data_IF_153841430212
#
_entry.id   IF_153841430212
#
_cell.length_a   1.000
_cell.length_b   1.000
_cell.length_c   1.000
_cell.angle_alpha   90.00
_cell.angle_beta   90.00
_cell.angle_gamma   90.00
#
_symmetry.space_group_name_H-M   'P 1'
#
loop_
_entity.id
_entity.type
_entity.pdbx_description
1 polymer ?
#
# COMPACT_ATOMS: atom_id res chain seq x y z
N UNK A 1 -2.37 -6.63 16.76
CA UNK A 1 -2.90 -6.14 15.50
C UNK A 1 -3.40 -4.71 15.28
N UNK A 2 -3.58 -3.92 14.72
CA UNK A 2 -4.35 -2.83 14.20
C UNK A 2 -4.71 -2.90 12.84
N UNK A 3 -6.45 -2.16 12.47
CA UNK A 3 -7.37 -2.39 11.29
C UNK A 3 -7.19 -0.79 11.10
N UNK A 4 -7.20 -0.63 9.74
CA UNK A 4 -7.06 0.91 9.53
C UNK A 4 -8.25 0.52 7.87
N UNK A 5 -7.87 1.96 7.30
CA UNK A 5 -8.62 1.72 5.87
C UNK A 5 -8.45 3.25 5.37
N UNK A 6 -8.26 2.85 4.23
CA UNK A 6 -7.71 3.55 3.02
C UNK A 6 -8.64 4.85 2.60
N UNK A 7 -8.50 6.31 2.72
CA UNK A 7 -9.47 7.32 2.74
C UNK A 7 -9.33 7.40 0.32
N UNK A 8 -10.57 7.99 0.00
CA UNK A 8 -11.06 7.72 -1.10
C UNK A 8 -10.73 9.71 -1.56
N UNK A 9 -9.63 9.71 -1.98
CA UNK A 9 -8.54 11.21 -2.50
C UNK A 9 -9.80 12.05 -3.28
N UNK A 10 -10.61 11.94 -3.28
CA UNK A 10 -12.06 13.11 -3.61
C UNK A 10 -12.57 13.41 -2.52
N UNK A 11 -12.41 12.81 -1.61
CA UNK A 11 -13.04 13.18 -0.40
C UNK A 11 -12.34 14.29 0.76
N UNK A 12 -12.75 15.18 1.20
CA UNK A 12 -12.03 15.73 2.47
C UNK A 12 -10.78 14.87 3.20
N UNK A 13 -10.09 15.29 3.42
CA UNK A 13 -8.70 14.23 4.22
C UNK A 13 -9.86 14.37 5.87
N UNK A 14 -9.95 15.62 6.46
CA UNK A 14 -10.50 16.05 7.84
C UNK A 14 -12.37 14.82 7.43
N UNK A 15 -12.79 15.19 6.62
CA UNK A 15 -14.48 13.80 6.64
C UNK A 15 -13.78 12.86 6.63
N UNK A 16 -12.43 12.03 6.19
CA UNK A 16 -12.69 10.61 6.18
C UNK A 16 -12.24 10.31 7.89
N UNK A 17 -11.30 11.13 8.42
CA UNK A 17 -10.82 11.28 9.87
C UNK A 17 -12.00 10.99 10.44
N UNK A 18 -12.84 11.97 10.24
CA UNK A 18 -13.75 11.88 11.18
C UNK A 18 -15.06 10.22 11.35
N UNK A 19 -14.92 10.47 9.88
CA UNK A 19 -15.29 8.78 9.27
C UNK A 19 -15.16 7.66 9.83
N UNK A 20 -13.70 7.61 9.92
CA UNK A 20 -12.79 6.17 9.84
C UNK A 20 -13.26 6.08 11.71
N UNK A 21 -12.85 7.05 11.99
CA UNK A 21 -12.88 7.13 14.00
C UNK A 21 -14.39 6.99 14.18
N UNK A 22 -15.22 7.43 13.50
CA UNK A 22 -17.09 6.86 13.80
C UNK A 22 -17.21 5.30 13.29
N UNK A 23 -15.93 4.79 12.43
CA UNK A 23 -16.13 3.48 12.35
C UNK A 23 -15.44 2.98 13.17
N UNK A 24 -14.67 2.91 14.01
CA UNK A 24 -13.90 2.14 15.34
C UNK A 24 -12.62 1.77 14.43
N UNK A 25 -11.99 2.42 13.34
CA UNK A 25 -10.72 1.85 12.94
C UNK A 25 -9.51 2.74 13.82
N UNK A 26 -8.59 1.90 14.04
CA UNK A 26 -7.50 2.21 14.41
C UNK A 26 -6.70 3.39 14.04
N UNK A 27 -6.56 3.23 12.60
CA UNK A 27 -5.69 4.11 11.80
C UNK A 27 -6.34 4.59 10.47
N UNK A 28 -5.76 5.72 10.14
CA UNK A 28 -6.52 6.15 8.39
C UNK A 28 -5.14 5.73 7.82
N UNK A 29 -4.96 5.45 6.66
CA UNK A 29 -4.17 4.86 5.75
C UNK A 29 -4.83 6.17 4.49
N UNK A 30 -3.56 7.04 4.52
CA UNK A 30 -3.70 7.93 3.41
C UNK A 30 -3.40 7.92 2.05
N UNK A 31 -4.03 8.21 1.47
CA UNK A 31 -3.71 7.95 0.14
C UNK A 31 -3.72 9.29 -0.80
N UNK A 32 -2.23 9.74 -1.01
CA UNK A 32 -1.60 11.21 -1.18
C UNK A 32 -1.63 11.03 -2.36
N UNK A 33 -3.00 10.98 -3.28
CA UNK A 33 -3.58 11.31 -4.80
C UNK A 33 -4.04 12.47 -4.71
N UNK A 34 -3.81 13.46 -5.64
CA UNK A 34 -4.49 14.42 -6.37
C UNK A 34 -6.69 14.16 -6.62
N UNK A 35 -7.41 14.23 -6.45
CA UNK A 35 -7.22 16.23 -6.35
C UNK A 35 -7.10 16.93 -4.42
N UNK A 36 -7.65 15.61 -3.48
CA UNK A 36 -7.95 16.33 -2.04
C UNK A 36 -7.08 15.80 -1.36
N UNK A 37 -5.85 14.86 -1.48
CA UNK A 37 -4.94 14.39 -0.91
C UNK A 37 -3.47 14.63 -1.52
N UNK A 38 -3.29 15.66 -2.17
CA UNK A 38 -1.97 16.02 -2.93
C UNK A 38 -1.05 16.62 -2.04
N UNK A 39 0.38 16.25 -1.75
CA UNK A 39 1.11 16.92 -1.14
C UNK A 39 0.93 18.13 -0.32
N UNK A 40 1.04 19.29 -1.28
CA UNK A 40 0.60 20.34 -1.54
C UNK A 40 -0.24 20.89 -0.15
N UNK A 41 -1.86 20.41 -0.80
CA UNK A 41 -3.19 20.39 0.00
C UNK A 41 -2.73 20.34 1.47
N UNK A 42 -2.03 19.02 1.65
CA UNK A 42 -1.36 18.44 3.00
C UNK A 42 -0.95 18.89 3.98
N UNK A 43 0.26 19.24 2.78
CA UNK A 43 1.25 20.41 3.50
C UNK A 43 0.71 21.70 4.15
N UNK A 44 -0.43 22.42 3.53
CA UNK A 44 -0.95 23.59 4.08
C UNK A 44 -2.28 23.69 5.01
N UNK A 45 -3.07 22.48 5.27
CA UNK A 45 -3.57 22.01 6.01
C UNK A 45 -3.07 20.67 7.23
N UNK A 46 -1.85 20.83 7.29
CA UNK A 46 -1.16 19.69 8.12
C UNK A 46 -1.24 19.93 9.92
N UNK A 47 -1.61 21.40 10.24
CA UNK A 47 -2.00 21.71 11.59
C UNK A 47 -3.80 21.02 11.99
N UNK A 48 -4.63 21.04 10.94
CA UNK A 48 -5.98 20.47 10.73
C UNK A 48 -5.93 19.28 11.30
N UNK A 49 -4.80 18.33 9.87
CA UNK A 49 -4.70 17.25 9.41
C UNK A 49 -4.56 16.50 10.94
N UNK A 50 -2.87 16.97 11.71
CA UNK A 50 -2.85 16.50 13.02
C UNK A 50 -3.21 16.66 14.36
N UNK A 51 -4.37 17.36 14.16
CA UNK A 51 -4.88 18.02 15.36
C UNK A 51 -6.14 16.82 15.39
N UNK A 52 -6.82 16.83 14.15
CA UNK A 52 -7.72 15.65 14.21
C UNK A 52 -7.64 14.15 14.22
N UNK A 53 -6.73 14.03 13.71
CA UNK A 53 -6.02 12.35 14.30
C UNK A 53 -5.91 12.61 15.51
N UNK A 54 -5.64 13.32 16.24
CA UNK A 54 -5.26 13.25 17.74
C UNK A 54 -6.30 13.25 18.49
N UNK A 55 -7.47 14.06 18.02
CA UNK A 55 -8.63 14.24 19.18
C UNK A 55 -9.63 12.92 18.76
N UNK A 56 -9.18 12.66 17.45
CA UNK A 56 -9.69 10.81 16.70
C UNK A 56 -9.43 9.66 17.73
N UNK A 57 -8.17 10.10 18.19
CA UNK A 57 -7.47 8.52 18.76
C UNK A 57 -6.97 8.02 17.25
N UNK A 58 -7.12 8.31 16.10
CA UNK A 58 -6.19 7.71 15.04
C UNK A 58 -4.68 7.63 15.05
N UNK A 59 -4.09 6.74 14.65
CA UNK A 59 -3.11 6.69 14.05
C UNK A 59 -2.65 6.80 12.45
N UNK A 60 -1.50 6.59 11.83
CA UNK A 60 -1.49 7.72 10.66
C UNK A 60 -0.58 6.17 9.94
N UNK A 61 -0.94 6.20 8.83
CA UNK A 61 0.14 5.24 7.53
C UNK A 61 -0.41 6.04 6.42
N UNK A 62 0.65 6.24 5.59
CA UNK A 62 0.58 6.91 4.39
C UNK A 62 1.02 6.27 2.77
N UNK A 63 -0.06 5.78 1.70
CA UNK A 63 0.64 5.65 0.74
C UNK A 63 0.94 6.94 -0.11
N UNK A 64 1.98 6.64 -0.73
CA UNK A 64 2.49 7.37 -1.60
C UNK A 64 1.97 7.35 -2.97
N UNK A 65 1.72 8.43 -3.82
CA UNK A 65 1.05 8.72 -5.13
C UNK A 65 1.24 7.66 -6.15
N UNK A 66 -0.16 7.24 -6.16
CA UNK A 66 -0.54 5.60 -7.26
C UNK A 66 0.06 6.06 -8.74
N UNK A 67 -0.08 6.92 -9.07
CA UNK A 67 -0.10 6.77 -10.73
C UNK A 67 1.08 8.04 -11.34
N UNK A 68 2.37 8.02 -10.72
CA UNK A 68 3.40 8.39 -10.88
C UNK A 68 4.02 8.00 -11.78
N UNK A 69 4.99 7.99 -13.04
CA UNK A 69 6.01 7.40 -14.10
C UNK A 69 7.21 7.30 -13.23
N UNK A 70 7.54 6.77 -12.56
CA UNK A 70 8.88 6.96 -12.06
C UNK A 70 10.05 5.90 -12.59
N UNK A 71 9.67 5.20 -13.70
CA UNK A 71 11.06 4.28 -14.02
C UNK A 71 10.48 4.71 -15.79
N UNK A 72 9.33 5.65 -16.21
CA UNK A 72 9.06 5.92 -17.52
C UNK A 72 10.79 6.35 -18.45
N UNK A 73 10.42 5.85 -19.85
CA UNK A 73 12.10 6.12 -21.11
C UNK A 73 11.50 7.72 -21.02
N UNK A 74 11.16 8.48 -21.13
CA UNK A 74 11.11 9.94 -21.03
C UNK A 74 12.13 10.51 -19.45
N UNK A 75 13.28 11.15 -19.52
CA UNK A 75 14.03 11.80 -18.53
C UNK A 75 12.77 12.96 -17.44
N UNK A 76 12.64 13.56 -18.53
CA UNK A 76 11.59 14.70 -17.58
C UNK A 76 10.43 13.95 -16.68
N UNK A 77 9.47 13.39 -17.35
CA UNK A 77 9.21 12.33 -16.42
C UNK A 77 9.42 12.08 -15.15
N UNK A 78 10.39 10.97 -15.34
CA UNK A 78 10.77 10.43 -14.17
C UNK A 78 11.59 11.42 -12.90
N UNK A 79 12.45 12.75 -13.44
CA UNK A 79 12.32 13.48 -12.37
C UNK A 79 11.35 14.23 -12.58
N UNK A 80 10.52 14.96 -12.87
CA UNK A 80 9.19 15.20 -12.22
C UNK A 80 7.94 13.81 -11.29
N UNK A 81 8.59 12.81 -11.51
CA UNK A 81 7.66 11.32 -10.43
C UNK A 81 8.87 11.61 -9.27
N UNK A 82 9.76 11.41 -9.27
CA UNK A 82 10.70 11.28 -8.51
C UNK A 82 10.43 12.31 -7.72
N UNK A 83 10.27 13.71 -8.04
CA UNK A 83 10.47 15.31 -7.26
C UNK A 83 8.92 14.95 -6.11
N UNK A 84 7.58 14.56 -6.88
CA UNK A 84 6.35 14.52 -6.40
C UNK A 84 6.37 13.76 -5.12
N UNK A 85 7.38 12.13 -5.24
CA UNK A 85 7.57 11.12 -4.10
C UNK A 85 8.17 12.15 -3.21
N UNK A 86 9.13 12.17 -3.46
CA UNK A 86 9.72 12.41 -2.46
C UNK A 86 9.38 13.99 -1.45
N UNK A 87 8.46 14.93 -2.16
CA UNK A 87 7.93 15.89 -1.37
C UNK A 87 6.68 15.05 -0.72
N UNK A 88 5.87 14.03 -1.21
CA UNK A 88 4.90 13.30 -0.42
C UNK A 88 5.74 12.39 0.63
N UNK A 89 6.41 11.80 0.72
CA UNK A 89 7.12 11.04 1.63
C UNK A 89 7.83 12.10 2.54
N UNK A 90 8.02 13.57 2.05
CA UNK A 90 8.51 14.56 3.49
C UNK A 90 7.26 14.64 4.17
N UNK A 91 6.25 15.07 3.39
CA UNK A 91 5.04 15.22 4.28
C UNK A 91 4.41 14.44 4.64
N UNK A 92 4.41 13.13 4.57
CA UNK A 92 4.20 11.80 5.29
C UNK A 92 4.60 11.82 6.70
N UNK A 93 6.02 12.45 6.81
CA UNK A 93 7.04 12.35 7.83
C UNK A 93 6.60 13.31 8.91
N UNK A 94 6.23 14.46 8.08
CA UNK A 94 5.78 15.56 8.92
C UNK A 94 4.54 15.63 9.88
N UNK A 95 3.56 14.62 8.69
CA UNK A 95 2.37 14.53 9.43
C UNK A 95 2.40 13.20 10.66
N UNK A 96 3.60 12.57 11.19
CA UNK A 96 3.70 11.73 11.75
C UNK A 96 3.79 10.38 11.28
N UNK A 97 3.63 10.11 9.89
CA UNK A 97 3.88 8.86 9.59
C UNK A 97 5.21 8.11 10.05
N UNK A 98 5.23 7.05 10.22
CA UNK A 98 6.49 6.13 10.40
C UNK A 98 6.53 5.42 9.62
N UNK A 99 5.27 4.92 8.91
CA UNK A 99 5.25 3.73 7.36
C UNK A 99 4.77 4.70 6.71
N UNK A 100 5.18 3.95 5.69
CA UNK A 100 4.92 4.35 3.98
C UNK A 100 4.42 3.51 3.18
N UNK A 101 3.42 3.04 2.63
CA UNK A 101 3.53 2.37 1.10
C UNK A 101 4.00 3.08 0.17
N UNK A 102 4.64 1.96 -0.91
CA UNK A 102 5.04 2.19 -2.10
C UNK A 102 4.60 1.54 -3.12
N UNK A 103 4.26 1.92 -4.46
CA UNK A 103 4.13 0.91 -5.32
C UNK A 103 5.24 0.64 -6.12
N UNK A 104 5.71 0.13 -6.52
CA UNK A 104 6.71 -0.31 -7.35
C UNK A 104 6.75 0.17 -8.44
N UNK A 105 7.74 0.73 -9.59
CA UNK A 105 7.64 1.82 -10.44
C UNK A 105 6.82 0.83 -11.34
N UNK A 106 5.98 0.83 -12.24
CA UNK A 106 5.38 0.38 -13.70
C UNK A 106 6.11 0.42 -14.75
N UNK A 107 6.11 -0.43 -15.63
CA UNK A 107 6.58 -0.65 -17.18
C UNK A 107 5.83 -0.65 -17.79
N UNK A 108 5.56 1.28 -17.91
CA UNK A 108 4.27 1.42 -19.31
C UNK A 108 4.96 1.43 -20.73
N UNK A 109 3.40 1.54 -21.84
CA UNK A 109 4.27 1.58 -23.22
C UNK A 109 5.08 0.47 -24.06
N UNK A 110 6.27 1.15 -24.25
CA UNK A 110 7.26 0.93 -24.90
C UNK A 110 8.24 0.82 -24.00
N UNK A 111 7.92 0.87 -22.67
CA UNK A 111 9.15 0.51 -21.32
C UNK A 111 9.14 -1.66 -21.48
N UNK A 112 7.89 -1.95 -22.19
CA UNK A 112 7.33 -3.11 -22.30
C UNK A 112 8.72 -3.73 -23.01
N UNK A 113 9.27 -3.24 -23.82
CA UNK A 113 10.02 -3.94 -24.50
C UNK A 113 11.38 -4.13 -24.57
N UNK A 114 12.14 -2.59 -23.05
CA UNK A 114 13.58 -2.45 -23.05
C UNK A 114 13.60 -2.84 -21.24
N UNK A 115 12.93 -3.78 -21.16
CA UNK A 115 12.23 -4.04 -19.12
C UNK A 115 13.70 -4.27 -18.29
N UNK A 116 14.92 -4.26 -18.95
CA UNK A 116 16.63 -3.79 -17.92
C UNK A 116 16.86 -2.34 -18.16
N UNK A 117 16.43 -1.71 -18.96
CA UNK A 117 16.42 -0.16 -19.18
C UNK A 117 15.30 0.35 -17.73
N UNK A 118 14.16 -0.28 -17.91
CA UNK A 118 13.25 0.02 -17.17
C UNK A 118 13.21 -0.05 -15.23
N UNK A 119 14.05 -1.27 -15.04
CA UNK A 119 14.10 -2.12 -13.93
C UNK A 119 15.58 -1.03 -13.90
N UNK A 120 16.65 -0.74 -14.54
CA UNK A 120 17.60 0.34 -13.89
C UNK A 120 16.75 1.47 -13.32
N UNK A 121 16.18 1.97 -13.71
CA UNK A 121 15.48 3.48 -13.52
C UNK A 121 14.67 3.09 -12.27
N UNK A 122 13.99 2.05 -12.30
CA UNK A 122 13.40 1.38 -10.75
C UNK A 122 13.79 1.19 -9.85
N UNK A 123 14.99 0.59 -9.87
CA UNK A 123 16.32 0.57 -9.06
C UNK A 123 16.72 2.08 -8.96
N UNK A 124 17.55 2.47 -9.61
CA UNK A 124 17.61 4.42 -9.08
C UNK A 124 16.41 4.59 -8.49
N UNK A 125 14.86 5.10 -8.77
CA UNK A 125 14.09 5.33 -7.88
C UNK A 125 14.24 4.95 -6.71
N UNK A 126 14.19 3.56 -6.11
CA UNK A 126 14.27 3.11 -5.01
C UNK A 126 15.01 3.68 -3.92
N UNK A 127 16.27 3.39 -5.14
CA UNK A 127 17.38 3.79 -4.22
C UNK A 127 17.28 4.94 -3.48
N UNK A 128 16.65 6.08 -4.25
CA UNK A 128 16.76 7.42 -3.61
C UNK A 128 15.42 7.82 -3.01
N UNK A 129 14.85 6.72 -2.50
CA UNK A 129 13.52 6.86 -1.96
C UNK A 129 13.66 6.49 -0.60
N UNK A 130 15.00 5.25 -0.81
CA UNK A 130 15.14 4.34 0.55
C UNK A 130 16.31 5.93 1.24
N UNK A 131 16.63 6.34 0.48
CA UNK A 131 17.55 7.22 1.17
C UNK A 131 17.32 8.86 2.34
N UNK A 132 15.86 8.63 1.43
CA UNK A 132 15.01 10.04 1.77
C UNK A 132 13.97 9.46 2.75
N UNK A 133 13.61 8.15 3.02
CA UNK A 133 13.31 7.40 4.37
C UNK A 133 13.86 7.18 5.20
N UNK A 134 15.19 6.58 5.38
CA UNK A 134 16.48 6.49 6.24
C UNK A 134 16.49 8.03 7.00
N UNK A 135 16.83 9.03 6.53
CA UNK A 135 16.75 10.36 6.58
C UNK A 135 15.21 11.08 7.64
N UNK A 136 14.76 10.51 7.45
CA UNK A 136 12.90 10.75 7.90
C UNK A 136 12.78 10.03 9.04
N UNK A 137 13.24 8.77 9.11
CA UNK A 137 13.04 7.68 9.87
C UNK A 137 11.69 6.81 9.50
N UNK A 138 11.24 7.25 8.07
CA UNK A 138 10.14 6.13 7.63
C UNK A 138 10.50 4.88 7.21
N UNK A 139 9.55 3.99 7.68
CA UNK A 139 9.70 2.85 6.70
C UNK A 139 9.35 2.68 5.35
N UNK A 140 9.79 1.78 4.80
CA UNK A 140 9.02 2.00 3.39
C UNK A 140 8.71 0.47 3.09
N UNK A 141 7.17 0.23 2.72
CA UNK A 141 6.65 -1.18 2.56
C UNK A 141 6.58 -0.89 0.98
N UNK A 142 7.20 -1.71 0.20
CA UNK A 142 6.90 -1.91 -1.06
C UNK A 142 5.61 -2.76 -1.50
N UNK A 143 4.68 -2.39 -2.05
CA UNK A 143 3.83 -3.32 -2.50
C UNK A 143 4.01 -4.03 -3.78
N UNK A 144 3.70 -5.54 -3.60
CA UNK A 144 3.22 -6.34 -4.73
C UNK A 144 2.01 -6.12 -5.69
N UNK A 145 2.31 -5.88 -6.59
CA UNK A 145 1.29 -5.45 -7.57
C UNK A 145 0.70 -6.74 -8.39
N UNK A 146 -0.26 -6.49 -9.42
CA UNK A 146 -0.62 -7.03 -10.58
C UNK A 146 0.31 -7.43 -11.75
N UNK A 147 0.05 -8.47 -12.15
CA UNK A 147 0.84 -8.66 -13.59
C UNK A 147 0.90 -8.00 -14.44
N UNK A 148 0.32 -6.71 -14.86
CA UNK A 148 -0.17 -5.43 -15.95
C UNK A 148 1.19 -4.63 -15.42
N UNK A 149 1.53 -4.33 -14.11
CA UNK A 149 2.82 -3.74 -13.70
C UNK A 149 3.58 -4.15 -14.22
N UNK A 150 4.38 -5.42 -14.58
CA UNK A 150 5.61 -6.22 -15.02
C UNK A 150 6.36 -6.31 -13.78
N UNK A 151 6.77 -5.26 -12.89
CA UNK A 151 7.77 -5.22 -12.04
C UNK A 151 6.67 -5.02 -10.49
N UNK A 152 7.89 -5.71 -10.00
CA UNK A 152 7.05 -6.18 -8.68
C UNK A 152 5.77 -6.87 -8.16
N UNK A 153 5.60 -7.72 -9.00
CA UNK A 153 4.38 -8.96 -9.83
C UNK A 153 4.79 -10.48 -8.81
N UNK A 154 5.96 -10.80 -9.56
CA UNK A 154 6.42 -12.18 -8.45
C UNK A 154 7.43 -12.06 -7.80
N UNK A 155 7.14 -13.46 -6.92
CA UNK A 155 8.49 -13.54 -5.65
C UNK A 155 9.75 -13.31 -5.89
N UNK A 156 10.39 -13.69 -7.52
CA UNK A 156 11.58 -13.48 -7.60
C UNK A 156 12.02 -12.11 -7.82
N UNK A 157 10.78 -10.80 -8.42
CA UNK A 157 11.04 -9.16 -8.40
C UNK A 157 11.37 -9.00 -6.85
N UNK A 158 10.76 -9.32 -6.09
CA UNK A 158 11.07 -9.27 -4.25
C UNK A 158 12.41 -9.39 -4.18
N UNK A 159 12.57 -10.59 -4.28
CA UNK A 159 14.06 -11.09 -3.90
C UNK A 159 15.36 -10.36 -4.05
N UNK A 160 15.18 -10.18 -5.50
CA UNK A 160 16.20 -8.80 -6.09
C UNK A 160 15.86 -7.97 -5.35
N UNK A 161 15.02 -7.07 -4.71
CA UNK A 161 14.54 -5.88 -4.53
C UNK A 161 15.13 -5.27 -3.23
N UNK A 162 14.65 -6.85 -2.50
CA UNK A 162 15.09 -6.93 -0.83
C UNK A 162 16.74 -7.25 -0.54
N UNK A 163 17.26 -7.67 -1.38
CA UNK A 163 19.04 -8.02 -1.25
C UNK A 163 19.35 -6.91 -1.36
N UNK A 164 18.85 -5.39 -2.65
CA UNK A 164 19.79 -4.77 -2.93
C UNK A 164 19.51 -3.38 -1.96
N UNK A 165 18.09 -3.61 -1.22
CA UNK A 165 17.30 -2.91 -0.39
C UNK A 165 17.16 -3.17 0.92
N UNK A 166 17.82 -3.58 1.55
CA UNK A 166 17.19 -4.37 3.15
C UNK A 166 16.27 -3.80 3.92
N UNK A 167 16.08 -2.39 4.08
CA UNK A 167 15.51 -1.47 4.82
C UNK A 167 14.34 -1.51 4.34
N UNK A 168 14.00 -2.33 3.21
CA UNK A 168 12.19 -2.13 2.70
C UNK A 168 11.77 -3.06 3.14
N UNK A 169 10.24 -3.21 3.75
CA UNK A 169 9.33 -4.30 3.52
C UNK A 169 8.71 -4.38 2.57
N UNK A 170 7.60 -5.17 2.72
CA UNK A 170 6.16 -5.79 1.96
C UNK A 170 5.38 -5.02 2.57
N UNK A 171 4.40 -4.91 1.58
CA UNK A 171 3.33 -4.23 1.77
C UNK A 171 2.28 -5.85 1.14
N UNK A 172 2.01 -6.36 1.63
CA UNK A 172 1.05 -7.98 1.09
C UNK A 172 -0.32 -7.21 0.27
N UNK A 173 -0.32 -7.05 -1.08
CA UNK A 173 -1.64 -7.02 -1.04
C UNK A 173 -2.72 -8.22 -2.17
N UNK A 174 -3.83 -8.59 -1.00
CA UNK A 174 -4.31 -9.69 -1.31
C UNK A 174 -5.17 -9.29 -2.59
N UNK A 175 -5.51 -8.63 -2.97
CA UNK A 175 -6.65 -8.00 -4.58
C UNK A 175 -5.28 -8.53 -5.46
N UNK A 176 -3.87 -7.91 -5.51
CA UNK A 176 -3.42 -7.53 -6.96
C UNK A 176 -2.50 -9.20 -6.59
N UNK A 177 -2.29 -9.63 -5.57
CA UNK A 177 -1.66 -11.20 -5.71
C UNK A 177 -3.22 -12.13 -6.49
N UNK A 178 -4.55 -11.66 -6.00
CA UNK A 178 -5.44 -12.70 -6.76
C UNK A 178 -5.57 -12.49 -8.22
N UNK A 179 -5.05 -11.57 -9.26
CA UNK A 179 -5.50 -11.01 -10.36
C UNK A 179 -4.32 -12.21 -11.19
N UNK A 180 -5.08 -12.81 -11.52
CA UNK A 180 -4.50 -14.02 -13.00
C UNK A 180 -4.02 -15.47 -12.15
N UNK A 181 -4.40 -15.01 -10.80
CA UNK A 181 -3.35 -16.50 -9.65
C UNK A 181 -4.32 -17.23 -8.76
N UNK A 182 -6.27 -17.27 -8.86
CA UNK A 182 -7.05 -17.65 -8.68
C UNK A 182 -6.61 -19.17 -7.79
N UNK A 183 -6.11 -19.39 -7.86
CA UNK A 183 -5.61 -20.36 -6.76
C UNK A 183 -4.42 -19.70 -5.56
N UNK A 184 -4.15 -18.70 -5.64
CA UNK A 184 -3.32 -18.06 -4.39
C UNK A 184 -2.18 -18.37 -4.20
N UNK A 185 -1.20 -19.13 -5.28
CA UNK A 185 0.27 -19.54 -5.30
C UNK A 185 1.12 -18.25 -5.03
N UNK A 186 1.01 -17.32 -6.21
CA UNK A 186 1.57 -16.04 -6.08
C UNK A 186 1.43 -15.45 -4.44
N UNK A 187 0.37 -15.41 -3.81
CA UNK A 187 -0.15 -14.50 -2.37
C UNK A 187 0.41 -15.82 -1.35
N UNK A 188 0.41 -17.26 -1.61
CA UNK A 188 1.16 -18.20 -0.86
C UNK A 188 2.69 -18.07 -0.88
N UNK A 189 3.62 -17.77 -2.13
CA UNK A 189 4.86 -18.13 -2.47
C UNK A 189 5.22 -16.77 -1.46
N UNK A 190 4.32 -15.51 -1.71
CA UNK A 190 4.97 -13.96 -1.10
C UNK A 190 5.18 -14.26 0.40
N UNK A 191 3.67 -15.05 0.84
CA UNK A 191 4.09 -15.38 2.54
C UNK A 191 5.31 -15.98 2.94
N UNK A 192 5.27 -16.76 1.95
CA UNK A 192 6.27 -18.24 2.18
C UNK A 192 7.23 -17.94 2.81
N UNK A 193 7.74 -16.63 1.57
CA UNK A 193 9.37 -16.41 1.24
C UNK A 193 9.63 -14.85 2.05
N UNK A 194 8.75 -14.41 1.98
CA UNK A 194 9.13 -13.07 2.77
C UNK A 194 7.69 -12.41 4.03
N UNK A 195 7.62 -13.36 4.51
CA UNK A 195 6.79 -13.43 5.95
C UNK A 195 7.10 -12.65 6.91
N UNK A 196 8.58 -12.88 7.57
CA UNK A 196 9.25 -11.96 8.28
C UNK A 196 9.47 -10.50 8.17
N UNK A 197 9.55 -10.17 6.56
CA UNK A 197 9.38 -8.99 5.78
C UNK A 197 8.22 -8.27 5.44
N UNK A 198 7.36 -8.94 5.94
CA UNK A 198 5.77 -8.08 5.87
C UNK A 198 6.12 -7.27 6.90
N UNK A 199 5.37 -5.78 6.37
CA UNK A 199 5.71 -4.82 7.35
C UNK A 199 3.91 -3.92 7.32
N UNK A 200 3.67 -4.21 6.09
CA UNK A 200 1.90 -4.09 6.36
C UNK A 200 1.39 -5.23 5.12
N UNK A 201 -0.20 -4.75 5.80
CA UNK A 201 -1.13 -5.68 4.34
C UNK A 201 -2.58 -5.00 3.96
N UNK A 202 -2.51 -4.96 3.00
CA UNK A 202 -3.67 -4.54 1.76
C UNK A 202 -4.68 -5.69 1.80
N UNK A 203 -5.55 -5.62 2.34
CA UNK A 203 -7.00 -6.55 2.05
C UNK A 203 -8.12 -6.00 1.28
N UNK A 204 -8.69 -6.73 -0.01
CA UNK A 204 -9.05 -6.33 -0.59
C UNK A 204 -9.64 -7.76 -1.50
N UNK A 205 -10.61 -7.70 -1.96
CA UNK A 205 -11.37 -9.33 -2.30
C UNK A 205 -11.35 -8.85 -4.36
N UNK A 206 -11.02 -9.88 -5.32
CA UNK A 206 -11.61 -9.80 -6.47
C UNK A 206 -12.11 -10.85 -6.96
N UNK A 207 -12.97 -10.57 -8.38
CA UNK A 207 -12.90 -12.06 -9.52
C UNK A 207 -11.80 -12.29 -9.78
N UNK A 208 -10.63 -12.22 -9.63
CA UNK A 208 -9.33 -12.36 -10.23
C UNK A 208 -8.79 -12.16 -11.65
N UNK A 209 -9.88 -11.20 -11.87
CA UNK A 209 -9.35 -10.48 -13.72
C UNK A 209 -8.98 -9.08 -13.47
N UNK A 210 -9.49 -8.11 -12.34
CA UNK A 210 -9.62 -6.99 -12.38
C UNK A 210 -9.43 -6.59 -11.03
N UNK A 211 -9.15 -5.60 -10.60
CA UNK A 211 -8.70 -4.77 -9.48
C UNK A 211 -9.67 -4.15 -9.00
N UNK A 212 -10.76 -4.95 -8.22
CA UNK A 212 -12.28 -4.48 -8.35
C UNK A 212 -12.24 -4.43 -6.73
N UNK A 213 -11.44 -4.23 -5.97
CA UNK A 213 -11.29 -3.61 -4.15
C UNK A 213 -13.22 -4.18 -3.66
N UNK A 214 -13.55 -5.30 -4.08
CA UNK A 214 -14.34 -5.89 -3.56
C UNK A 214 -14.12 -6.46 -1.91
N UNK A 215 -15.58 -6.46 -0.87
CA UNK A 215 -15.49 -6.73 0.30
C UNK A 215 -15.04 -8.18 0.36
N UNK A 216 -14.50 -8.49 1.55
CA UNK A 216 -13.86 -10.11 2.15
C UNK A 216 -14.83 -10.67 1.71
N UNK A 217 -14.47 -11.80 1.22
CA UNK A 217 -14.94 -12.77 0.66
C UNK A 217 -15.88 -12.71 -0.59
N UNK A 218 -16.28 -11.53 -1.11
CA UNK A 218 -17.31 -11.55 -2.37
C UNK A 218 -16.46 -12.00 -3.73
N UNK A 219 -15.17 -12.19 -3.65
CA UNK A 219 -14.14 -12.47 -4.86
C UNK A 219 -13.98 -14.26 -4.43
N UNK A 220 -12.94 -14.20 -4.76
CA UNK A 220 -11.99 -15.71 -5.07
C UNK A 220 -10.39 -15.70 -4.49
N UNK A 221 -10.50 -14.42 -3.47
CA UNK A 221 -9.21 -14.76 -2.93
C UNK A 221 -9.41 -15.73 -1.68
N UNK A 222 -8.45 -16.38 -1.19
CA UNK A 222 -8.56 -17.69 -0.41
C UNK A 222 -7.97 -17.10 1.11
N UNK A 223 -8.69 -16.13 1.78
CA UNK A 223 -8.61 -15.45 3.27
C UNK A 223 -8.26 -16.42 4.41
N UNK A 224 -8.85 -17.30 4.34
CA UNK A 224 -8.75 -18.30 5.75
C UNK A 224 -7.63 -18.94 5.23
N UNK A 225 -7.13 -19.79 4.47
CA UNK A 225 -5.49 -20.15 4.12
C UNK A 225 -4.16 -18.67 4.53
N UNK A 226 -4.98 -17.96 4.28
CA UNK A 226 -3.73 -16.72 3.70
C UNK A 226 -3.57 -16.48 5.56
N UNK A 227 -4.59 -16.10 6.14
CA UNK A 227 -4.73 -15.48 7.67
C UNK A 227 -4.26 -16.81 8.57
N UNK A 228 -4.16 -18.58 8.09
CA UNK A 228 -3.50 -19.19 8.74
C UNK A 228 -1.94 -19.17 7.95
N UNK A 229 -1.34 -18.85 7.04
CA UNK A 229 -0.20 -18.42 7.19
C UNK A 229 0.51 -17.33 7.47
N UNK A 230 -0.12 -16.15 7.58
CA UNK A 230 -0.34 -15.05 8.40
C UNK A 230 0.05 -15.10 9.76
N UNK A 231 -0.68 -15.76 10.26
CA UNK A 231 -0.65 -15.94 12.15
C UNK A 231 0.59 -17.31 11.78
N UNK A 232 0.88 -18.21 10.97
CA UNK A 232 2.48 -18.70 11.40
C UNK A 232 3.73 -17.96 11.04
N UNK A 233 3.51 -17.00 10.95
CA UNK A 233 4.72 -16.21 10.73
C UNK A 233 4.90 -15.23 11.60
N UNK A 234 4.05 -15.28 12.83
CA UNK A 234 3.77 -14.02 13.92
C UNK A 234 3.44 -12.86 13.53
N UNK A 235 2.79 -12.58 12.35
CA UNK A 235 2.85 -11.10 11.84
C UNK A 235 1.30 -10.29 12.67
N UNK A 236 1.75 -9.42 13.50
CA UNK A 236 0.94 -8.54 14.26
C UNK A 236 1.28 -6.93 14.54
N UNK A 237 0.87 -6.75 13.02
CA UNK A 237 1.11 -5.30 12.73
C UNK A 237 -0.21 -4.63 12.51
N UNK A 238 -0.08 -4.30 11.04
CA UNK A 238 -1.28 -3.24 10.44
C UNK A 238 -1.84 -3.87 9.06
N UNK A 239 -3.58 -3.64 9.16
CA UNK A 239 -4.04 -4.35 7.99
C UNK A 239 -4.81 -2.82 7.36
N UNK A 240 -5.17 -2.86 6.41
CA UNK A 240 -5.66 -1.51 5.44
C UNK A 240 -6.94 -2.88 5.11
N UNK A 241 -8.13 -2.45 5.08
CA UNK A 241 -8.93 -2.38 4.25
C UNK A 241 -9.13 -1.49 3.17
N UNK A 242 -8.82 -2.03 2.22
CA UNK A 242 -8.98 -1.44 0.59
C UNK A 242 -10.50 -1.61 -0.02
N UNK A 243 -11.29 -1.74 0.63
CA UNK A 243 -12.71 -1.67 0.08
C UNK A 243 -13.57 -0.32 0.50
N UNK A 244 -13.99 -0.54 -1.52
CA UNK A 244 -14.51 1.38 -1.91
C UNK A 244 -16.22 1.08 -2.05
N UNK A 245 -16.66 1.19 -1.08
CA UNK A 245 -18.03 0.58 -0.79
C UNK A 245 -18.18 2.45 -0.17
N UNK A 246 -19.80 2.29 -1.24
CA UNK A 246 -20.09 4.22 -0.99
C UNK A 246 -20.81 4.51 0.54
N UNK A 247 -21.08 3.52 1.42
CA UNK A 247 -21.83 3.44 2.71
C UNK A 247 -21.06 2.72 3.60
N UNK A 248 -19.58 2.68 3.20
CA UNK A 248 -18.77 1.65 4.50
C UNK A 248 -19.09 0.84 4.63
N UNK A 249 -20.38 0.38 4.57
CA UNK A 249 -20.78 -1.18 5.21
C UNK A 249 -20.20 -2.03 5.02
N UNK A 250 -19.77 -2.69 3.55
CA UNK A 250 -18.61 -3.53 3.61
C UNK A 250 -17.27 -3.68 3.93
N UNK A 251 -17.34 -2.29 3.91
CA UNK A 251 -15.68 -1.86 4.45
C UNK A 251 -15.69 -2.36 6.42
N UNK A 252 -16.23 -2.18 7.31
CA UNK A 252 -16.73 -2.31 8.10
C UNK A 252 -16.78 -4.10 8.16
N UNK A 253 -17.68 -4.74 7.46
CA UNK A 253 -18.13 -5.96 7.82
C UNK A 253 -16.90 -6.75 7.39
N UNK A 254 -16.00 -6.19 6.65
CA UNK A 254 -14.36 -6.83 6.10
C UNK A 254 -13.66 -6.94 6.95
N UNK A 255 -13.82 -5.90 7.71
CA UNK A 255 -12.87 -5.93 8.68
C UNK A 255 -13.40 -6.89 9.95
N UNK A 256 -14.04 -6.91 9.95
CA UNK A 256 -15.18 -7.89 11.45
C UNK A 256 -14.82 -9.37 10.98
N UNK A 257 -15.19 -9.64 9.76
CA UNK A 257 -14.53 -11.18 8.87
C UNK A 257 -13.14 -11.45 9.17
N UNK A 258 -11.97 -10.35 8.87
CA UNK A 258 -10.97 -10.56 8.83
C UNK A 258 -10.25 -10.77 10.70
N UNK A 259 -11.04 -9.63 11.29
CA UNK A 259 -10.93 -10.29 12.92
C UNK A 259 -11.23 -11.56 13.28
N UNK A 260 -12.37 -12.19 13.07
CA UNK A 260 -12.95 -13.29 13.57
C UNK A 260 -12.00 -14.35 13.19
N UNK A 261 -11.82 -14.36 11.39
CA UNK A 261 -10.41 -15.03 11.33
C UNK A 261 -8.75 -15.39 11.55
N UNK A 262 -8.33 -13.95 12.33
CA UNK A 262 -7.18 -13.90 13.34
C UNK A 262 -7.30 -14.21 14.57
N UNK A 263 -8.86 -14.55 15.48
CA UNK A 263 -8.96 -14.74 16.59
C UNK A 263 -9.60 -16.94 16.45
N UNK A 264 -9.91 -17.03 15.03
CA UNK A 264 -10.37 -18.56 15.06
C UNK A 264 -9.15 -19.54 15.03
N UNK A 265 -8.50 -19.79 15.87
CA UNK A 265 -7.04 -20.68 15.90
C UNK A 265 -6.30 -19.93 16.98
#
# INVERSE_FOLDING_TARGET
MQFGAMNFPIISVLDEIETFARLGFDYLELAMDPPMAHHSILSSSRAAISRALTVNGLGLVCHLPTFLSTADLTESLRRASLTEMRRSLEVAAELGARKVVLHPSMAGGMGAFVMDTVKGYAFDFLSKMVDVACRLEVTICLENMFVRNRLGVEPDDFEEIFKTFPSLKLTLDTGHANIYDRRGRRLKALVNRFGPRIGHLHFSDNQGKLDDHLAVGQGTVRFVDLVRRLKGTGYDDTVTLEVFDKNRRMLVESRERIKAMFADG
#
